data_IF_951448354021
#
_entry.id   IF_951448354021
#
_cell.length_a   1.000
_cell.length_b   1.000
_cell.length_c   1.000
_cell.angle_alpha   90.00
_cell.angle_beta   90.00
_cell.angle_gamma   90.00
#
_symmetry.space_group_name_H-M   'P 1'
#
loop_
_entity.id
_entity.type
_entity.pdbx_description
1 polymer ?
#
# COMPACT_ATOMS: atom_id res chain seq x y z
N UNK A 1 -22.04 -11.84 -0.56
CA UNK A 1 -21.84 -10.62 0.27
C UNK A 1 -20.47 -9.90 0.11
N UNK A 2 -20.25 -8.55 -0.28
CA UNK A 2 -19.71 -8.07 -0.77
C UNK A 2 -18.28 -7.99 0.39
N UNK A 3 -17.55 -8.41 0.60
CA UNK A 3 -16.52 -8.47 1.42
C UNK A 3 -15.69 -7.28 1.51
N UNK A 4 -15.61 -6.07 1.80
CA UNK A 4 -14.84 -4.71 1.96
C UNK A 4 -14.09 -5.19 3.62
N UNK A 5 -13.05 -4.60 2.82
CA UNK A 5 -11.43 -4.77 3.51
C UNK A 5 -10.65 -3.12 3.61
N UNK A 6 -10.18 -2.78 4.93
CA UNK A 6 -9.61 -1.69 4.79
C UNK A 6 -8.06 -1.80 4.49
N UNK A 7 -7.75 -0.45 3.56
CA UNK A 7 -6.05 -0.76 3.53
C UNK A 7 -5.53 0.00 4.42
N UNK A 8 -4.44 -0.96 5.13
CA UNK A 8 -3.41 -1.28 6.20
C UNK A 8 -2.27 -0.54 5.91
N UNK A 9 -1.80 0.80 6.40
CA UNK A 9 -0.21 0.96 6.08
C UNK A 9 0.70 0.30 6.34
N UNK A 10 1.51 -0.46 4.84
CA UNK A 10 2.69 -1.30 5.21
C UNK A 10 3.64 -1.16 6.01
N UNK A 11 3.79 0.08 6.31
CA UNK A 11 5.09 0.92 7.43
C UNK A 11 4.57 0.65 8.56
N UNK A 12 2.94 0.91 9.03
CA UNK A 12 3.16 1.23 10.56
C UNK A 12 1.98 0.76 11.15
N UNK A 13 1.15 -0.30 10.32
CA UNK A 13 0.00 -1.02 10.24
C UNK A 13 -1.28 0.01 10.68
N UNK A 14 -1.12 0.96 10.30
CA UNK A 14 -2.40 1.67 10.95
C UNK A 14 -3.44 1.92 9.86
N UNK A 15 -4.62 2.25 10.32
CA UNK A 15 -5.49 2.01 9.15
C UNK A 15 -5.88 3.06 8.15
N UNK A 16 -5.57 3.39 7.43
CA UNK A 16 -5.67 4.34 5.97
C UNK A 16 -7.10 4.32 5.81
N UNK A 17 -7.53 5.53 5.00
CA UNK A 17 -8.61 5.93 4.62
C UNK A 17 -9.12 5.09 3.66
N UNK A 18 -8.64 4.35 2.74
CA UNK A 18 -9.12 3.51 1.74
C UNK A 18 -9.58 2.38 2.06
N UNK A 19 -10.99 2.06 1.66
CA UNK A 19 -11.14 0.72 1.52
C UNK A 19 -11.43 -0.06 0.11
N UNK A 20 -10.94 -1.24 0.26
CA UNK A 20 -11.06 -1.80 -1.27
C UNK A 20 -12.38 -3.45 -1.39
N UNK A 21 -12.41 -3.71 -2.30
CA UNK A 21 -13.54 -4.83 -2.41
C UNK A 21 -12.79 -5.68 -3.63
N UNK A 22 -13.27 -6.82 -3.31
CA UNK A 22 -13.05 -7.57 -4.34
C UNK A 22 -12.58 -7.72 -5.75
N UNK A 23 -13.49 -6.97 -6.30
CA UNK A 23 -13.34 -6.30 -7.78
C UNK A 23 -12.58 -5.24 -7.52
N UNK A 24 -11.96 -4.73 -6.70
CA UNK A 24 -11.04 -3.35 -7.14
C UNK A 24 -9.46 -3.59 -6.73
N UNK A 25 -9.27 -3.19 -8.02
CA UNK A 25 -8.10 -3.14 -8.71
C UNK A 25 -7.22 -1.96 -8.65
N UNK A 26 -5.81 -2.04 -8.04
CA UNK A 26 -4.99 -0.82 -7.67
C UNK A 26 -3.77 -1.14 -8.71
N UNK A 27 -3.49 -0.15 -9.47
CA UNK A 27 -1.88 -0.56 -9.71
C UNK A 27 -1.10 0.77 -9.99
N UNK A 28 -0.15 0.69 -9.42
CA UNK A 28 0.97 1.57 -8.98
C UNK A 28 0.44 2.84 -8.39
N UNK A 29 -0.46 2.40 -7.43
CA UNK A 29 -0.93 3.66 -6.73
C UNK A 29 -0.46 4.18 -5.44
N UNK A 30 -0.17 5.32 -5.07
CA UNK A 30 0.88 5.85 -4.44
C UNK A 30 0.12 5.99 -3.18
N UNK A 31 0.34 5.53 -2.18
CA UNK A 31 -0.59 5.36 -0.65
C UNK A 31 0.51 6.04 0.11
N UNK A 32 -0.44 7.61 0.51
CA UNK A 32 0.28 8.34 1.53
C UNK A 32 -0.53 8.05 2.74
N UNK A 33 0.89 8.01 3.98
CA UNK A 33 1.02 7.22 5.21
C UNK A 33 0.53 9.05 6.15
N UNK A 34 0.04 9.79 6.53
CA UNK A 34 0.23 10.81 7.62
C UNK A 34 1.05 10.69 8.85
N UNK A 35 1.11 9.15 9.23
CA UNK A 35 1.65 8.60 10.39
C UNK A 35 3.01 8.30 10.08
N UNK A 36 3.57 8.33 8.67
CA UNK A 36 4.95 8.29 8.38
C UNK A 36 5.43 9.30 7.56
N UNK A 37 4.29 9.98 7.17
CA UNK A 37 4.44 11.13 6.47
C UNK A 37 5.21 11.07 5.00
N UNK A 38 5.23 9.51 4.25
CA UNK A 38 5.67 9.04 3.50
C UNK A 38 5.14 8.63 2.35
N UNK A 39 5.05 8.39 1.16
CA UNK A 39 4.14 7.25 0.49
C UNK A 39 4.88 6.15 -0.40
N UNK A 40 3.91 5.42 -0.65
CA UNK A 40 4.72 3.97 -0.59
C UNK A 40 3.61 3.75 -1.80
N UNK A 41 4.21 3.29 -3.11
CA UNK A 41 4.08 2.64 -3.86
C UNK A 41 2.72 0.90 -4.17
N UNK A 42 1.55 1.09 -4.11
CA UNK A 42 1.41 -0.21 -3.69
C UNK A 42 0.20 -0.59 -5.38
N UNK A 43 0.36 -2.84 -5.28
CA UNK A 43 -0.62 -2.70 -5.85
C UNK A 43 -1.97 -3.36 -5.17
N UNK A 44 -3.16 -3.76 -5.18
CA UNK A 44 -4.10 -4.26 -4.67
C UNK A 44 -4.85 -4.86 -5.90
N UNK A 45 -4.90 -6.61 -5.92
CA UNK A 45 -5.72 -6.84 -6.42
C UNK A 45 -6.16 -8.30 -6.05
N UNK A 46 -7.69 -8.46 -6.01
CA UNK A 46 -8.58 -9.18 -5.30
C UNK A 46 -7.71 -9.45 -3.78
N UNK A 47 -8.31 -8.29 -3.20
CA UNK A 47 -7.79 -8.16 -1.84
C UNK A 47 -6.06 -7.75 -0.88
N UNK A 48 -5.48 -8.55 -2.23
CA UNK A 48 -4.14 -8.64 -1.66
C UNK A 48 -3.16 -7.73 -1.89
N UNK A 49 -3.16 -6.91 -0.64
CA UNK A 49 -1.95 -5.82 -1.12
C UNK A 49 -0.98 -6.25 -1.43
N UNK A 50 0.11 -5.64 -2.28
CA UNK A 50 1.47 -5.68 -2.60
C UNK A 50 2.47 -4.22 -2.71
N UNK A 51 3.59 -4.76 -2.01
CA UNK A 51 4.24 -2.96 -2.09
C UNK A 51 5.04 -3.08 -3.19
N UNK A 52 5.07 -2.10 -4.21
CA UNK A 52 5.64 -1.65 -5.63
C UNK A 52 6.60 -0.99 -4.89
N UNK A 53 7.69 -1.39 -3.79
CA UNK A 53 9.13 -0.86 -3.73
C UNK A 53 10.14 -1.02 -5.06
N UNK A 54 10.17 -0.02 -5.68
CA UNK A 54 11.64 0.05 -6.59
C UNK A 54 12.69 -0.40 -5.59
N UNK A 55 13.32 -1.37 -5.52
CA UNK A 55 14.74 -1.37 -4.60
C UNK A 55 15.30 -0.43 -4.07
N UNK A 56 15.11 0.49 -3.08
CA UNK A 56 15.58 1.36 -2.58
C UNK A 56 17.21 0.71 -2.91
N UNK A 57 17.66 1.24 -3.40
CA UNK A 57 19.33 1.68 -4.18
C UNK A 57 20.13 1.46 -2.86
N UNK A 58 20.52 0.51 -2.51
CA UNK A 58 21.68 0.12 -1.65
C UNK A 58 22.93 1.13 -1.81
N UNK A 59 22.77 2.14 -1.38
CA UNK A 59 23.98 3.13 -1.64
C UNK A 59 24.79 2.78 -0.58
N UNK A 60 25.10 1.86 -0.52
CA UNK A 60 26.64 1.17 0.32
C UNK A 60 27.62 2.69 0.33
N UNK A 61 27.41 2.92 1.06
CA UNK A 61 28.51 4.02 1.38
C UNK A 61 29.91 3.33 1.73
N UNK A 62 31.23 3.32 1.33
CA UNK A 62 32.10 2.86 1.05
C UNK A 62 32.77 3.40 2.79
#
# INVERSE_FOLDING_TARGET
MSHIEWILCPVCGSKTRLKIRHDTVLENFPLYCPKCKHETLIAVRQLNLSIIQEPDAKTQSR
#
